data_IF_838824746674
#
_entry.id   IF_838824746674
#
_cell.length_a   1.000
_cell.length_b   1.000
_cell.length_c   1.000
_cell.angle_alpha   90.00
_cell.angle_beta   90.00
_cell.angle_gamma   90.00
#
_symmetry.space_group_name_H-M   'P 1'
#
loop_
_entity.id
_entity.type
_entity.pdbx_description
1 polymer ?
#
# COMPACT_ATOMS: atom_id res chain seq x y z
N UNK A 1 0.08 17.18 4.68
CA UNK A 1 1.04 17.02 4.20
C UNK A 1 1.65 16.86 2.63
N UNK A 2 0.86 15.86 1.67
CA UNK A 2 0.69 16.22 0.45
C UNK A 2 0.46 17.34 -0.13
N UNK A 3 -0.42 18.30 0.59
CA UNK A 3 -0.83 19.54 -0.02
C UNK A 3 0.32 20.73 0.32
N UNK A 4 1.25 20.14 1.26
CA UNK A 4 2.66 20.80 1.62
C UNK A 4 4.07 21.15 1.27
N UNK A 5 4.23 19.91 1.03
CA UNK A 5 5.51 19.50 0.43
C UNK A 5 5.40 18.54 -0.58
N UNK A 6 6.21 18.87 -1.65
CA UNK A 6 6.15 17.99 -3.18
C UNK A 6 6.07 16.54 -2.67
N UNK A 7 5.33 15.85 -3.35
CA UNK A 7 5.11 14.34 -2.32
C UNK A 7 6.72 13.72 -3.15
N UNK A 8 7.38 13.97 -4.32
CA UNK A 8 8.59 12.84 -4.46
C UNK A 8 9.82 13.03 -3.39
N UNK A 9 9.71 13.74 -1.82
CA UNK A 9 10.13 14.52 -1.41
C UNK A 9 9.94 13.27 -0.01
N UNK A 10 8.62 13.16 0.08
CA UNK A 10 8.17 12.26 1.10
C UNK A 10 9.21 10.82 1.42
N UNK A 11 9.87 10.42 2.17
CA UNK A 11 10.17 9.05 2.57
C UNK A 11 9.57 8.78 3.87
N UNK A 12 8.58 7.83 3.46
CA UNK A 12 7.95 7.34 4.71
C UNK A 12 8.79 5.96 5.03
N UNK A 13 10.05 5.47 5.21
CA UNK A 13 10.54 4.77 5.67
C UNK A 13 12.19 4.41 4.76
N UNK A 14 12.78 3.90 5.94
CA UNK A 14 14.39 3.65 5.56
C UNK A 14 14.21 2.57 4.57
N UNK A 15 13.16 1.86 4.22
CA UNK A 15 13.07 0.64 3.31
C UNK A 15 12.22 1.14 1.77
N UNK A 16 12.19 2.24 1.61
CA UNK A 16 11.30 2.59 0.55
C UNK A 16 11.44 2.32 -0.61
N UNK A 17 12.28 2.14 -1.12
CA UNK A 17 13.10 1.50 -2.58
C UNK A 17 13.29 0.29 -2.73
N UNK A 18 13.47 -0.59 -1.65
CA UNK A 18 13.31 -2.20 -1.63
C UNK A 18 11.74 -2.57 -1.30
N UNK A 19 10.79 -1.97 -0.63
CA UNK A 19 9.54 -1.81 -0.44
C UNK A 19 9.00 -1.52 -2.05
N UNK A 20 9.41 -0.75 -2.71
CA UNK A 20 8.72 -0.44 -4.02
C UNK A 20 9.16 -1.73 -4.85
N UNK A 21 10.42 -1.77 -5.08
CA UNK A 21 11.69 -2.79 -5.57
C UNK A 21 10.26 -4.40 -5.53
N UNK A 22 10.11 -4.40 -4.70
CA UNK A 22 9.54 -5.84 -4.37
C UNK A 22 8.07 -5.43 -4.28
N UNK A 23 7.69 -4.78 -4.14
CA UNK A 23 6.06 -4.49 -4.56
C UNK A 23 5.53 -4.70 -5.87
N UNK A 24 6.49 -3.69 -7.32
CA UNK A 24 6.53 -3.83 -8.40
C UNK A 24 7.36 -5.39 -9.28
N UNK A 25 7.74 -6.78 -8.15
CA UNK A 25 8.02 -7.51 -8.41
C UNK A 25 6.80 -8.67 -8.27
N UNK A 26 6.14 -8.54 -6.89
CA UNK A 26 5.03 -9.32 -6.84
C UNK A 26 3.58 -9.05 -7.56
N UNK A 27 3.67 -7.54 -7.49
CA UNK A 27 2.31 -6.99 -8.31
C UNK A 27 2.42 -6.44 -9.34
N UNK A 28 3.63 -6.32 -9.81
CA UNK A 28 3.10 -5.51 -11.48
C UNK A 28 2.30 -5.27 -12.18
N UNK A 29 1.51 -5.80 -12.12
CA UNK A 29 0.03 -5.72 -13.00
C UNK A 29 -0.85 -5.24 -12.01
N UNK A 30 -0.69 -4.59 -10.52
CA UNK A 30 -1.71 -4.17 -10.07
C UNK A 30 -1.78 -2.63 -10.53
N UNK A 31 -3.11 -2.21 -10.46
CA UNK A 31 -3.26 -0.62 -11.11
C UNK A 31 -3.40 0.02 -9.35
N UNK A 32 -2.28 1.14 -9.33
CA UNK A 32 -2.10 1.99 -8.51
C UNK A 32 -2.62 3.57 -8.56
N UNK A 33 -3.48 3.30 -9.87
CA UNK A 33 -4.53 4.52 -10.10
C UNK A 33 -5.46 4.66 -8.91
N UNK A 34 -5.95 3.24 -9.53
CA UNK A 34 -7.53 2.59 -8.58
C UNK A 34 -7.30 1.33 -8.93
N UNK A 35 -7.58 1.08 -7.18
CA UNK A 35 -7.25 -0.41 -6.56
C UNK A 35 -8.70 -1.01 -7.07
N UNK A 36 -9.07 -2.11 -6.88
CA UNK A 36 -9.76 -2.99 -6.60
C UNK A 36 -9.79 -3.51 -5.60
N UNK A 37 -11.24 -3.31 -4.36
CA UNK A 37 -11.09 -4.04 -3.15
C UNK A 37 -10.92 -5.50 -3.20
N UNK A 38 -11.25 -6.29 -4.24
CA UNK A 38 -10.96 -7.89 -4.09
C UNK A 38 -10.09 -8.31 -4.27
N UNK A 39 -9.41 -7.35 -5.22
CA UNK A 39 -7.55 -7.82 -5.17
C UNK A 39 -6.41 -7.31 -4.14
N UNK A 40 -7.48 -6.85 -3.27
CA UNK A 40 -6.64 -6.50 -1.80
C UNK A 40 -7.62 -7.61 -0.59
N UNK A 41 -8.15 -7.85 -0.69
CA UNK A 41 -8.98 -8.54 0.53
C UNK A 41 -9.97 -9.57 0.21
N UNK A 42 -9.58 -10.38 -1.16
CA UNK A 42 -10.42 -11.53 -1.32
C UNK A 42 -9.62 -12.33 -0.62
N UNK A 43 -9.89 -14.03 -0.21
CA UNK A 43 -8.63 -15.03 0.28
C UNK A 43 -7.58 -14.94 -0.01
N UNK A 44 -7.73 -15.29 -1.75
CA UNK A 44 -6.43 -15.32 -2.80
C UNK A 44 -5.65 -13.88 -2.93
N UNK A 45 -6.04 -12.68 -2.56
CA UNK A 45 -5.36 -11.75 -2.34
C UNK A 45 -4.76 -11.63 -0.74
N UNK A 46 -5.21 -12.03 -0.11
CA UNK A 46 -4.86 -12.14 1.58
C UNK A 46 -3.39 -13.28 1.56
N UNK A 47 -3.35 -13.97 0.77
CA UNK A 47 -2.44 -15.34 0.53
C UNK A 47 -1.08 -14.52 -0.48
N UNK A 48 -1.68 -13.72 -1.54
CA UNK A 48 -0.35 -13.09 -1.84
C UNK A 48 -0.02 -11.93 -1.12
N UNK A 49 -0.85 -11.36 -0.52
CA UNK A 49 -0.29 -9.86 0.26
C UNK A 49 0.50 -10.40 1.83
N UNK A 50 0.17 -11.55 2.74
CA UNK A 50 0.67 -11.97 3.84
C UNK A 50 2.30 -12.38 3.86
N UNK A 51 2.69 -12.99 2.64
CA UNK A 51 4.22 -13.37 2.30
C UNK A 51 4.55 -11.86 1.85
N UNK A 52 4.28 -11.04 1.18
CA UNK A 52 4.92 -9.98 0.54
C UNK A 52 5.39 -8.75 2.27
N UNK A 53 3.94 -9.18 3.14
CA UNK A 53 4.06 -7.93 4.48
C UNK A 53 4.91 -8.56 5.31
N UNK A 54 5.22 -9.71 5.23
CA UNK A 54 6.33 -10.57 6.24
C UNK A 54 7.55 -10.40 6.05
N UNK A 55 7.75 -10.28 4.51
CA UNK A 55 8.91 -9.73 4.21
C UNK A 55 10.25 -8.61 4.80
N UNK A 56 8.83 -7.80 5.52
CA UNK A 56 9.58 -6.59 6.05
C UNK A 56 9.27 -6.50 7.70
N UNK A 57 9.18 -7.39 7.85
CA UNK A 57 8.90 -7.86 9.48
C UNK A 57 10.47 -7.59 9.92
N UNK A 58 10.37 -7.16 11.28
CA UNK A 58 12.01 -6.48 11.70
C UNK A 58 12.61 -5.07 10.85
N UNK A 59 12.17 -4.91 9.71
CA UNK A 59 12.87 -3.84 8.64
C UNK A 59 12.02 -2.95 9.20
N UNK A 60 10.78 -2.95 8.87
CA UNK A 60 9.61 -1.94 9.40
C UNK A 60 8.81 -1.83 10.71
N UNK A 61 9.04 -1.27 11.22
CA UNK A 61 8.63 -1.39 13.07
C UNK A 61 7.12 -1.42 12.85
N UNK A 62 6.50 -1.06 12.57
CA UNK A 62 5.14 -0.76 12.42
C UNK A 62 4.22 -1.80 11.40
N UNK A 63 4.77 -2.79 10.43
CA UNK A 63 4.47 -3.28 9.29
C UNK A 63 2.98 -3.80 9.16
N UNK A 64 2.34 -3.84 10.65
CA UNK A 64 1.50 -4.48 10.72
C UNK A 64 0.21 -3.19 11.35
N UNK A 65 0.54 -2.43 11.48
CA UNK A 65 0.04 -0.64 11.82
C UNK A 65 -1.21 -0.77 10.48
N UNK A 66 -2.51 -1.01 10.93
CA UNK A 66 -3.58 -0.38 10.00
C UNK A 66 -3.64 0.69 9.85
N UNK A 67 -4.08 0.64 8.72
CA UNK A 67 -3.81 2.51 7.70
C UNK A 67 -4.84 2.11 7.34
N UNK A 68 -5.68 4.03 6.97
CA UNK A 68 -6.70 3.87 5.83
C UNK A 68 -5.99 4.46 4.32
N UNK A 69 -6.60 3.42 3.30
CA UNK A 69 -5.75 3.27 2.23
C UNK A 69 -7.30 4.03 1.13
N UNK A 70 -6.84 4.85 0.28
CA UNK A 70 -8.11 5.72 -0.72
C UNK A 70 -7.89 4.19 -1.83
N UNK A 71 -8.68 4.05 -2.37
CA UNK A 71 -9.16 3.09 -3.74
C UNK A 71 -9.12 3.91 -4.85
N UNK A 72 -9.29 4.81 -4.97
CA UNK A 72 -9.24 5.84 -6.18
C UNK A 72 -8.03 6.93 -5.76
N UNK A 73 -7.13 7.24 -6.40
CA UNK A 73 -6.27 8.11 -5.90
C UNK A 73 -6.21 10.12 -5.81
N UNK A 74 -7.29 10.25 -7.03
CA UNK A 74 -7.45 11.25 -7.38
C UNK A 74 -9.05 11.87 -6.69
N UNK A 75 -9.86 10.73 -5.32
CA UNK A 75 -10.66 11.22 -4.90
C UNK A 75 -10.25 11.37 -3.20
N UNK A 76 -11.18 12.15 -2.71
CA UNK A 76 -10.95 12.46 -1.28
C UNK A 76 -11.09 10.84 -0.58
N UNK A 77 -10.75 10.71 0.79
CA UNK A 77 -10.96 10.02 2.41
C UNK A 77 -12.33 10.09 1.95
N UNK A 78 -13.48 9.01 1.38
CA UNK A 78 -15.00 9.35 2.22
C UNK A 78 -15.16 7.39 1.90
N UNK A 79 -16.47 7.07 2.80
CA UNK A 79 -16.57 5.69 3.33
C UNK A 79 -16.53 4.94 1.97
N UNK A 80 -17.10 5.44 0.85
CA UNK A 80 -16.51 4.41 -0.40
C UNK A 80 -15.45 4.21 -1.40
N UNK A 81 -14.65 5.29 -0.74
CA UNK A 81 -13.36 5.47 -1.41
C UNK A 81 -12.06 4.89 -0.82
N UNK A 82 -12.64 4.38 0.94
CA UNK A 82 -11.52 3.99 1.60
C UNK A 82 -11.60 2.62 2.20
N UNK A 83 -10.56 2.44 2.37
CA UNK A 83 -10.66 0.78 2.93
C UNK A 83 -9.54 1.08 4.27
N UNK A 84 -9.82 0.34 5.26
CA UNK A 84 -8.62 -0.26 6.40
C UNK A 84 -7.85 -1.13 5.49
N UNK A 85 -6.80 -1.38 5.55
CA UNK A 85 -5.26 -2.28 5.41
C UNK A 85 -4.72 -3.02 6.55
#
# INVERSE_FOLDING_TARGET
LISSVDPKLLTLTKADEQIYGEFRAAFGQLRVDVLDPEELKSEAAKEKWRPFCLRFEGVVEDFNYGTLLRLDCSKGYTEENTIFG
#
